data_IF_783452082282
#
_entry.id   IF_783452082282
#
_cell.length_a   1.000
_cell.length_b   1.000
_cell.length_c   1.000
_cell.angle_alpha   90.00
_cell.angle_beta   90.00
_cell.angle_gamma   90.00
#
_symmetry.space_group_name_H-M   'P 1'
#
loop_
_entity.id
_entity.type
_entity.pdbx_description
1 polymer ?
#
# COMPACT_ATOMS: atom_id res chain seq x y z
N UNK A 1 17.38 12.47 12.70
CA UNK A 1 17.32 11.67 11.18
C UNK A 1 18.08 12.10 9.93
N UNK A 2 18.87 11.51 9.42
CA UNK A 2 19.05 12.05 8.19
C UNK A 2 18.10 12.84 7.21
N UNK A 3 18.55 14.02 6.61
CA UNK A 3 17.28 14.53 5.85
C UNK A 3 16.56 13.31 4.88
N UNK A 4 17.42 12.49 4.47
CA UNK A 4 17.15 11.95 3.31
C UNK A 4 16.10 10.53 3.55
N UNK A 5 16.66 10.25 4.79
CA UNK A 5 15.89 9.20 5.66
C UNK A 5 14.38 9.41 5.84
N UNK A 6 14.21 10.91 6.21
CA UNK A 6 13.36 11.48 6.87
C UNK A 6 12.14 11.64 5.70
N UNK A 7 12.32 12.01 4.30
CA UNK A 7 11.98 12.41 3.37
C UNK A 7 11.52 11.01 2.81
N UNK A 8 12.15 9.69 2.94
CA UNK A 8 11.50 8.62 2.66
C UNK A 8 10.68 8.03 3.50
N UNK A 9 10.92 8.03 5.10
CA UNK A 9 9.36 7.78 6.06
C UNK A 9 8.38 8.55 5.52
N UNK A 10 8.58 9.93 5.44
CA UNK A 10 7.34 10.71 4.78
C UNK A 10 6.51 10.29 3.36
N UNK A 11 7.58 10.22 2.67
CA UNK A 11 6.58 9.83 1.38
C UNK A 11 5.95 7.79 1.54
N UNK A 12 6.32 7.29 2.45
CA UNK A 12 5.90 6.01 3.21
C UNK A 12 4.95 6.20 3.73
N UNK A 13 4.75 7.03 4.72
CA UNK A 13 3.58 7.66 5.59
C UNK A 13 2.42 7.85 4.29
N UNK A 14 3.04 8.91 3.27
CA UNK A 14 1.47 9.56 3.01
C UNK A 14 0.84 8.18 1.83
N UNK A 15 2.24 7.27 1.51
CA UNK A 15 1.45 6.44 0.91
C UNK A 15 0.67 5.28 1.36
N UNK A 16 0.93 4.52 2.55
CA UNK A 16 0.19 4.39 4.04
C UNK A 16 -1.20 5.03 4.14
N UNK A 17 -1.10 6.27 4.15
CA UNK A 17 -2.22 6.85 4.74
C UNK A 17 -3.66 7.23 3.34
N UNK A 18 -2.77 7.49 2.22
CA UNK A 18 -3.72 7.51 0.97
C UNK A 18 -4.40 6.44 0.56
N UNK A 19 -4.14 5.08 0.81
CA UNK A 19 -4.21 3.64 0.59
C UNK A 19 -5.36 3.22 1.79
N UNK A 20 -5.20 3.45 3.09
CA UNK A 20 -5.83 3.05 4.02
C UNK A 20 -7.37 3.54 4.52
N UNK A 21 -7.06 5.25 4.10
CA UNK A 21 -8.16 5.75 3.73
C UNK A 21 -9.33 5.27 2.98
N UNK A 22 -8.44 5.13 1.74
CA UNK A 22 -9.51 4.27 0.55
C UNK A 22 -10.35 3.54 0.66
N UNK A 23 -9.01 1.83 1.48
CA UNK A 23 -9.73 1.03 1.85
C UNK A 23 -11.02 0.98 3.16
N UNK A 24 -10.73 1.68 4.18
CA UNK A 24 -11.98 2.13 4.89
C UNK A 24 -12.99 2.54 3.86
N UNK A 25 -12.76 3.67 3.57
CA UNK A 25 -14.12 4.40 2.80
C UNK A 25 -14.83 3.10 1.43
N UNK A 26 -14.10 2.08 1.13
CA UNK A 26 -14.50 0.76 0.43
C UNK A 26 -14.84 -0.37 1.25
N UNK A 27 -14.58 -0.40 2.74
CA UNK A 27 -15.15 -1.68 3.31
C UNK A 27 -13.99 -2.45 3.24
N UNK A 28 -12.88 -2.29 2.58
CA UNK A 28 -11.53 -3.08 2.78
C UNK A 28 -10.86 -3.25 3.87
N UNK A 29 -10.35 -5.01 4.50
CA UNK A 29 -9.60 -4.66 5.04
C UNK A 29 -8.17 -5.31 4.92
N UNK A 30 -6.86 -5.83 5.71
CA UNK A 30 -5.60 -5.76 4.81
C UNK A 30 -6.26 -7.82 4.05
N UNK A 31 -6.33 -8.07 4.99
CA UNK A 31 -6.93 -9.30 5.52
C UNK A 31 -8.04 -9.74 3.46
N UNK A 32 -8.94 -9.13 3.66
CA UNK A 32 -9.73 -9.55 2.50
C UNK A 32 -9.00 -8.99 1.16
N UNK A 33 -8.34 -7.26 1.19
CA UNK A 33 -7.62 -7.10 0.11
C UNK A 33 -6.38 -8.72 -0.42
N UNK A 34 -5.98 -8.71 0.24
CA UNK A 34 -4.95 -9.52 0.23
C UNK A 34 -5.28 -11.26 -0.62
N UNK A 35 -6.57 -11.51 0.21
CA UNK A 35 -7.45 -12.49 -0.17
C UNK A 35 -7.88 -12.26 -2.08
N UNK A 36 -8.82 -10.84 -2.06
CA UNK A 36 -8.91 -10.72 -3.48
C UNK A 36 -7.81 -10.51 -4.65
N UNK A 37 -6.99 -10.09 -4.00
CA UNK A 37 -5.40 -10.21 -5.14
C UNK A 37 -4.80 -11.36 -5.22
N UNK A 38 -5.28 -11.98 -3.95
CA UNK A 38 -4.58 -13.59 -4.46
C UNK A 38 -2.94 -13.24 -3.78
N UNK A 39 -2.86 -12.67 -2.68
CA UNK A 39 -1.45 -12.48 -2.35
C UNK A 39 -1.17 -12.75 -0.70
N UNK A 40 -0.41 -12.89 0.18
CA UNK A 40 -0.63 -12.95 1.67
C UNK A 40 -0.51 -12.06 2.61
N UNK A 41 -1.05 -12.02 3.56
CA UNK A 41 -0.84 -10.61 3.87
C UNK A 41 0.58 -9.79 4.45
N UNK A 42 1.52 -10.75 4.64
CA UNK A 42 2.59 -9.83 5.07
C UNK A 42 2.91 -9.07 3.69
N UNK A 43 3.00 -9.72 2.47
CA UNK A 43 2.97 -8.72 1.28
C UNK A 43 2.34 -7.90 0.83
N UNK A 44 1.46 -7.98 1.04
CA UNK A 44 0.06 -7.14 1.20
C UNK A 44 0.56 -5.56 2.01
N UNK A 45 0.71 -6.29 3.28
CA UNK A 45 0.72 -5.24 4.84
C UNK A 45 2.24 -4.63 3.92
N UNK A 46 3.13 -5.03 4.01
CA UNK A 46 4.72 -4.28 3.31
C UNK A 46 4.29 -3.45 2.28
N UNK A 47 3.89 -3.53 1.10
CA UNK A 47 3.17 -2.97 0.01
C UNK A 47 2.64 -1.68 0.28
N UNK A 48 1.80 -1.87 0.77
CA UNK A 48 0.64 -0.49 1.33
C UNK A 48 1.50 0.37 2.12
N UNK A 49 2.44 -0.30 3.04
CA UNK A 49 3.41 0.52 3.91
C UNK A 49 4.51 1.06 2.98
N UNK A 50 4.57 1.17 1.51
CA UNK A 50 5.68 1.66 1.13
C UNK A 50 6.70 1.13 0.73
N UNK A 51 6.59 -0.42 0.97
CA UNK A 51 7.44 -0.90 0.26
C UNK A 51 8.10 -1.07 -0.92
N UNK A 52 9.71 -0.76 -1.03
CA UNK A 52 10.23 -0.74 -2.19
C UNK A 52 10.82 -1.56 -3.19
N UNK A 53 10.94 -2.83 -2.98
CA UNK A 53 11.00 -3.88 -3.43
C UNK A 53 9.97 -3.59 -5.29
N UNK A 54 10.46 -4.29 -6.19
CA UNK A 54 9.83 -4.88 -7.20
C UNK A 54 8.26 -5.56 -7.60
N UNK A 55 8.59 -6.35 -6.28
CA UNK A 55 7.33 -7.06 -5.55
C UNK A 55 5.95 -6.01 -5.30
N UNK A 56 6.48 -5.22 -4.52
CA UNK A 56 6.29 -4.44 -3.39
C UNK A 56 5.43 -3.37 -3.99
N UNK A 57 6.07 -2.69 -5.69
CA UNK A 57 5.50 -1.89 -6.47
C UNK A 57 4.68 -2.83 -6.96
N UNK A 58 4.76 -3.48 -7.24
CA UNK A 58 3.54 -4.32 -8.65
C UNK A 58 2.43 -4.56 -7.76
N UNK A 59 2.49 -5.38 -6.33
CA UNK A 59 1.30 -5.27 -5.96
C UNK A 59 0.38 -4.49 -5.48
N UNK A 60 1.23 -2.75 -5.29
CA UNK A 60 0.83 -1.66 -4.63
C UNK A 60 -0.11 -1.60 -5.79
N UNK A 61 0.78 -1.47 -6.97
CA UNK A 61 0.07 -0.75 -8.68
C UNK A 61 -1.79 -1.90 -8.45
N UNK A 62 -1.51 -2.68 -7.66
CA UNK A 62 -3.01 -3.63 -8.31
C UNK A 62 -3.89 -3.10 -7.45
N UNK A 63 -3.13 -2.83 -5.54
CA UNK A 63 -4.27 -2.43 -5.06
C UNK A 63 -4.54 -0.79 -5.35
N UNK A 64 -3.77 -0.17 -5.96
CA UNK A 64 -4.66 1.03 -6.62
C UNK A 64 -5.60 1.17 -7.72
N UNK A 65 -4.98 -0.05 -8.55
CA UNK A 65 -6.60 -0.16 -9.48
C UNK A 65 -7.58 -1.17 -9.02
N UNK A 66 -7.39 -1.50 -7.66
CA UNK A 66 -8.75 -2.03 -7.02
C UNK A 66 -9.64 -1.03 -6.45
N UNK A 67 -8.85 -0.41 -5.40
CA UNK A 67 -9.24 0.87 -5.19
C UNK A 67 -9.44 2.52 -5.90
N UNK A 68 -9.53 2.31 -7.10
CA UNK A 68 -9.55 3.13 -8.30
C UNK A 68 -8.96 4.41 -7.89
N UNK A 69 -7.88 4.29 -7.42
CA UNK A 69 -6.61 5.22 -7.36
C UNK A 69 -5.89 5.84 -8.55
N UNK A 70 -6.37 4.89 -9.51
CA UNK A 70 -5.24 5.05 -10.80
C UNK A 70 -5.75 6.87 -11.34
N UNK A 71 -4.75 7.47 -11.20
CA UNK A 71 -4.81 8.47 -12.09
C UNK A 71 -4.08 8.52 -13.48
#
# INVERSE_FOLDING_TARGET
MLPAEQALAEAKSKIFSDIKIEMIRQGYTVSSLAELLNVNRPTLSYAIHGGTTPRDISVRKKVYKVLGMNS
#
